data_IF_674677073724
#
_entry.id   IF_674677073724
#
_cell.length_a   1.000
_cell.length_b   1.000
_cell.length_c   1.000
_cell.angle_alpha   90.00
_cell.angle_beta   90.00
_cell.angle_gamma   90.00
#
_symmetry.space_group_name_H-M   'P 1'
#
loop_
_entity.id
_entity.type
_entity.pdbx_description
1 polymer ?
#
# COMPACT_ATOMS: atom_id res chain seq x y z
N UNK A 1 12.66 -12.68 70.96
CA UNK A 1 11.16 -12.12 69.60
C UNK A 1 12.17 -11.69 68.23
N UNK A 2 11.74 -12.96 67.36
CA UNK A 2 12.70 -12.83 66.14
C UNK A 2 11.15 -11.95 65.05
N UNK A 3 11.92 -11.42 64.41
CA UNK A 3 10.86 -10.61 63.46
C UNK A 3 10.99 -11.51 61.90
N UNK A 4 10.10 -12.05 61.40
CA UNK A 4 9.73 -12.80 59.81
C UNK A 4 9.01 -11.42 59.61
N UNK A 5 10.18 -11.55 58.12
CA UNK A 5 9.88 -10.49 57.37
C UNK A 5 9.07 -11.92 55.88
N UNK A 6 8.02 -11.19 55.56
CA UNK A 6 7.30 -12.02 54.54
C UNK A 6 7.33 -10.90 53.46
N UNK A 7 8.08 -11.60 52.44
CA UNK A 7 8.47 -10.83 51.31
C UNK A 7 7.14 -10.82 50.58
N UNK A 8 6.05 -10.08 50.16
CA UNK A 8 4.88 -10.71 49.50
C UNK A 8 5.57 -10.35 47.75
N UNK A 9 6.24 -11.58 46.95
CA UNK A 9 6.34 -10.99 45.85
C UNK A 9 5.50 -10.80 44.91
N UNK A 10 4.64 -9.63 44.15
CA UNK A 10 3.71 -9.25 43.66
C UNK A 10 4.56 -9.64 42.06
N UNK A 11 3.75 -11.03 41.39
CA UNK A 11 3.47 -11.23 40.05
C UNK A 11 2.96 -10.33 39.86
N UNK A 12 3.34 -9.14 38.82
CA UNK A 12 3.49 -8.35 37.88
C UNK A 12 2.58 -9.08 36.76
N UNK A 13 1.46 -9.71 36.38
CA UNK A 13 1.26 -10.27 34.81
C UNK A 13 1.63 -9.73 33.81
N UNK A 14 2.95 -9.87 33.17
CA UNK A 14 3.63 -9.47 31.88
C UNK A 14 2.08 -9.90 30.97
N UNK A 15 1.45 -8.30 30.60
CA UNK A 15 0.83 -8.82 29.49
C UNK A 15 1.29 -8.91 28.31
N UNK A 16 1.29 -10.33 27.57
CA UNK A 16 1.83 -10.63 26.74
C UNK A 16 0.92 -10.02 25.29
N UNK A 17 1.55 -8.45 24.85
CA UNK A 17 1.07 -8.85 23.75
C UNK A 17 0.88 -9.50 22.70
N UNK A 18 -0.88 -9.64 22.42
CA UNK A 18 -1.12 -10.89 21.43
C UNK A 18 -0.08 -10.30 20.05
N UNK A 19 0.74 -11.39 20.03
CA UNK A 19 1.12 -11.33 18.46
C UNK A 19 0.01 -11.30 17.42
N UNK A 20 -0.30 -10.04 16.16
CA UNK A 20 -0.98 -10.42 15.11
C UNK A 20 -0.33 -11.29 14.41
N UNK A 21 0.78 -11.24 13.90
CA UNK A 21 1.28 -12.48 12.74
C UNK A 21 2.39 -12.54 13.26
N UNK A 22 3.32 -13.42 12.60
CA UNK A 22 4.62 -13.79 12.92
C UNK A 22 5.50 -13.65 11.87
N UNK A 23 6.81 -12.98 11.67
CA UNK A 23 7.38 -12.78 10.73
C UNK A 23 8.54 -14.14 10.82
N UNK A 24 8.80 -14.38 9.52
CA UNK A 24 9.26 -16.26 9.37
C UNK A 24 10.73 -15.72 8.84
N UNK A 25 10.52 -14.93 7.78
CA UNK A 25 11.98 -14.79 7.25
C UNK A 25 11.81 -13.06 6.61
N UNK A 26 12.79 -12.48 6.97
CA UNK A 26 12.72 -10.54 5.66
C UNK A 26 14.23 -10.81 4.42
N UNK A 27 13.98 -10.81 3.61
CA UNK A 27 14.92 -11.09 2.50
C UNK A 27 14.67 -9.96 1.39
N UNK A 28 16.34 -9.36 1.02
CA UNK A 28 16.09 -8.14 0.14
C UNK A 28 16.02 -8.36 -1.30
N UNK A 29 15.32 -8.17 -1.79
CA UNK A 29 15.17 -8.71 -3.64
C UNK A 29 15.14 -8.49 -4.53
N UNK A 30 15.69 -6.96 -4.28
CA UNK A 30 16.41 -6.02 -5.64
C UNK A 30 17.96 -5.89 -5.26
N UNK A 31 17.97 -5.67 -6.75
CA UNK A 31 19.57 -4.95 -7.40
C UNK A 31 19.51 -3.39 -7.62
N UNK A 32 18.39 -2.97 -7.82
CA UNK A 32 17.83 -0.92 -8.36
C UNK A 32 18.24 -0.73 -6.76
N UNK A 33 19.35 0.38 -6.96
CA UNK A 33 19.40 1.75 -6.35
C UNK A 33 18.15 2.80 -6.26
N UNK A 34 17.20 2.54 -6.90
CA UNK A 34 15.97 3.27 -7.00
C UNK A 34 14.63 2.72 -7.16
N UNK A 35 14.43 2.15 -6.66
CA UNK A 35 13.68 0.60 -6.82
C UNK A 35 12.49 1.06 -5.40
N UNK A 36 10.87 1.07 -6.13
CA UNK A 36 10.37 0.82 -5.02
C UNK A 36 8.98 0.09 -5.84
N UNK A 37 8.17 -0.83 -5.00
CA UNK A 37 6.64 -1.20 -5.27
C UNK A 37 5.78 -0.68 -5.33
N UNK A 38 5.28 -0.69 -6.84
CA UNK A 38 4.37 -0.07 -7.31
C UNK A 38 3.25 -1.04 -7.12
N UNK A 39 3.10 -2.13 -6.98
CA UNK A 39 2.12 -3.10 -6.72
C UNK A 39 3.18 -4.74 -6.23
N UNK A 40 1.65 -5.58 -5.65
CA UNK A 40 2.10 -6.76 -5.74
C UNK A 40 1.22 -7.02 -5.89
N UNK A 41 1.08 -8.71 -6.31
CA UNK A 41 0.32 -9.75 -6.68
C UNK A 41 -0.69 -10.33 -5.69
N UNK A 42 -1.57 -10.07 -6.12
CA UNK A 42 -3.16 -10.77 -5.07
C UNK A 42 -2.19 -12.18 -4.10
N UNK A 43 -1.66 -12.94 -5.52
CA UNK A 43 -1.44 -14.59 -4.41
C UNK A 43 0.06 -14.32 -3.99
N UNK A 44 0.88 -13.81 -3.95
CA UNK A 44 2.15 -13.12 -3.48
C UNK A 44 3.29 -13.74 -4.79
N UNK A 45 2.95 -13.89 -6.21
CA UNK A 45 4.07 -14.73 -6.46
C UNK A 45 5.39 -13.32 -7.25
N UNK A 46 5.06 -12.41 -7.38
CA UNK A 46 5.42 -11.71 -8.21
C UNK A 46 5.05 -9.92 -7.84
N UNK A 47 6.36 -8.94 -7.68
CA UNK A 47 6.04 -7.72 -7.68
C UNK A 47 5.62 -6.57 -8.98
N UNK A 48 5.13 -5.58 -8.95
CA UNK A 48 5.36 -4.51 -10.01
C UNK A 48 6.28 -3.60 -9.43
N UNK A 49 7.46 -3.54 -9.84
CA UNK A 49 8.97 -2.22 -9.57
C UNK A 49 8.62 -0.99 -10.47
N UNK A 50 8.81 0.17 -9.75
CA UNK A 50 8.92 0.89 -10.41
C UNK A 50 9.95 2.15 -10.05
N UNK A 51 10.70 3.01 -10.25
CA UNK A 51 11.57 3.68 -9.91
C UNK A 51 10.97 4.66 -8.54
N UNK A 52 11.63 5.45 -7.97
CA UNK A 52 10.92 6.95 -7.10
C UNK A 52 10.09 7.72 -7.83
N UNK A 53 10.63 8.20 -9.02
CA UNK A 53 9.56 9.20 -9.65
C UNK A 53 8.21 8.82 -10.45
N UNK A 54 8.14 7.11 -10.22
CA UNK A 54 7.01 6.48 -11.27
C UNK A 54 7.25 6.29 -12.36
N UNK A 55 8.87 6.23 -13.09
CA UNK A 55 9.07 6.00 -14.71
C UNK A 55 8.76 4.67 -14.11
N UNK A 56 9.10 4.13 -15.99
CA UNK A 56 8.45 2.50 -15.99
C UNK A 56 8.12 1.64 -14.87
N UNK A 57 7.96 0.65 -15.34
CA UNK A 57 7.15 -0.81 -14.90
C UNK A 57 7.65 -1.66 -15.36
N UNK A 58 8.67 -2.61 -14.04
CA UNK A 58 8.75 -3.94 -14.44
C UNK A 58 8.06 -4.93 -13.54
N UNK A 59 8.05 -6.27 -13.99
CA UNK A 59 7.81 -7.45 -13.32
C UNK A 59 8.76 -7.77 -12.84
N UNK A 60 8.36 -8.17 -11.38
CA UNK A 60 9.44 -9.01 -10.74
C UNK A 60 9.29 -10.30 -10.46
N UNK A 61 9.52 -11.53 -10.83
CA UNK A 61 8.83 -12.58 -10.18
C UNK A 61 9.52 -13.23 -8.97
N UNK A 62 8.57 -13.54 -7.99
CA UNK A 62 9.75 -13.66 -6.85
C UNK A 62 10.66 -15.46 -6.70
N UNK A 63 9.92 -15.70 -7.42
CA UNK A 63 10.31 -17.66 -7.81
C UNK A 63 11.78 -17.66 -7.92
N UNK A 64 11.89 -17.18 -9.17
CA UNK A 64 12.79 -17.05 -10.57
C UNK A 64 13.86 -15.97 -10.29
N UNK A 65 13.30 -14.71 -9.37
CA UNK A 65 14.24 -13.42 -9.34
C UNK A 65 13.99 -12.66 -10.69
N UNK A 66 13.69 -13.39 -11.98
CA UNK A 66 13.85 -12.58 -12.92
C UNK A 66 13.24 -11.43 -13.10
N UNK A 67 13.25 -10.14 -13.83
CA UNK A 67 12.72 -9.06 -14.03
C UNK A 67 12.56 -9.19 -15.84
N UNK A 68 11.19 -8.64 -16.21
CA UNK A 68 10.35 -7.95 -16.78
C UNK A 68 10.38 -7.06 -17.48
N UNK A 69 10.99 -5.73 -18.43
CA UNK A 69 10.42 -4.60 -18.41
C UNK A 69 8.96 -4.53 -19.25
N UNK A 70 8.05 -4.14 -18.46
CA UNK A 70 6.75 -4.21 -18.93
C UNK A 70 6.63 -2.80 -19.85
N UNK A 71 7.02 -1.49 -19.15
CA UNK A 71 7.00 -0.31 -20.05
C UNK A 71 8.43 0.58 -19.43
N UNK A 72 7.92 1.67 -20.34
CA UNK A 72 9.10 2.76 -20.19
C UNK A 72 9.00 4.02 -19.33
N UNK A 73 7.52 3.81 -19.60
CA UNK A 73 7.05 5.30 -20.14
C UNK A 73 6.88 5.96 -18.83
N UNK A 74 6.82 7.60 -18.26
CA UNK A 74 6.33 8.15 -17.56
C UNK A 74 5.33 8.08 -16.75
N UNK A 75 5.11 7.97 -15.26
CA UNK A 75 3.78 7.46 -14.57
C UNK A 75 3.33 6.06 -14.52
N UNK A 76 4.06 5.53 -14.96
CA UNK A 76 3.14 4.20 -15.86
C UNK A 76 3.54 2.90 -14.29
N UNK A 77 4.30 3.48 -13.33
CA UNK A 77 4.39 2.93 -11.84
C UNK A 77 2.98 3.73 -11.08
N UNK A 78 2.51 4.73 -11.39
CA UNK A 78 1.55 5.42 -10.27
C UNK A 78 0.23 4.74 -10.49
N UNK A 79 -0.36 4.31 -9.30
CA UNK A 79 -1.64 3.92 -8.99
C UNK A 79 -1.92 2.42 -10.13
N UNK A 80 -0.95 1.63 -10.06
CA UNK A 80 -1.04 0.16 -10.72
C UNK A 80 -1.94 -0.55 -9.97
N UNK A 81 -2.72 -0.88 -11.06
CA UNK A 81 -3.90 -2.15 -10.48
C UNK A 81 -3.89 -3.26 -11.37
N UNK A 82 -3.83 -4.20 -10.24
CA UNK A 82 -4.14 -5.70 -11.21
C UNK A 82 -4.80 -6.38 -10.51
N UNK A 83 -5.17 -7.25 -11.42
CA UNK A 83 -6.49 -7.91 -11.61
C UNK A 83 -6.73 -9.22 -10.30
N UNK A 84 -7.59 -9.49 -9.78
CA UNK A 84 -8.08 -10.96 -8.67
C UNK A 84 -6.97 -12.00 -8.94
N UNK A 85 -7.02 -12.39 -9.87
CA UNK A 85 -6.44 -13.54 -10.70
C UNK A 85 -4.62 -13.09 -11.05
N UNK A 86 -4.50 -11.60 -10.79
CA UNK A 86 -3.13 -11.33 -10.96
C UNK A 86 -2.53 -11.38 -12.26
N UNK A 87 -3.33 -11.99 -13.28
CA UNK A 87 -2.82 -11.62 -15.00
C UNK A 87 -2.89 -10.78 -15.65
N UNK A 88 -3.84 -9.45 -15.19
CA UNK A 88 -3.67 -8.78 -16.23
C UNK A 88 -3.46 -7.39 -14.68
N UNK A 89 -2.78 -6.49 -15.51
CA UNK A 89 -2.52 -5.29 -14.86
C UNK A 89 -2.95 -3.97 -15.86
N UNK A 90 -3.74 -2.71 -15.16
CA UNK A 90 -4.21 -1.74 -15.69
C UNK A 90 -3.05 -0.53 -15.13
N UNK A 91 -2.10 0.26 -15.77
CA UNK A 91 -1.66 1.13 -15.66
C UNK A 91 -1.68 2.23 -16.53
N UNK A 92 -0.76 3.49 -16.49
CA UNK A 92 -0.93 4.22 -17.67
C UNK A 92 0.76 5.23 -17.76
N UNK A 93 0.41 5.92 -19.27
CA UNK A 93 1.66 6.05 -19.79
C UNK A 93 1.46 7.51 -19.91
N UNK A 94 1.89 8.81 -19.48
CA UNK A 94 1.99 9.62 -19.04
C UNK A 94 2.69 10.55 -20.59
N UNK A 95 2.29 11.43 -21.57
CA UNK A 95 2.75 11.69 -22.64
C UNK A 95 2.37 13.61 -22.40
N UNK A 96 2.73 14.18 -22.97
CA UNK A 96 2.25 15.84 -23.46
C UNK A 96 1.38 15.88 -24.44
N UNK A 97 0.34 16.60 -24.66
CA UNK A 97 -0.57 17.05 -25.57
C UNK A 97 0.11 17.63 -26.63
N UNK A 98 -0.94 18.46 -27.99
CA UNK A 98 -0.41 19.54 -28.60
C UNK A 98 -0.19 20.91 -28.01
N UNK A 99 -0.80 20.98 -26.81
CA UNK A 99 -0.79 21.89 -25.56
C UNK A 99 0.55 22.09 -24.54
N UNK A 100 1.51 21.19 -24.71
CA UNK A 100 2.05 20.70 -24.02
C UNK A 100 2.02 20.36 -22.63
N UNK A 101 0.25 20.03 -21.98
CA UNK A 101 -0.45 20.05 -21.32
C UNK A 101 -0.59 18.32 -21.37
N UNK A 102 0.17 18.10 -19.55
CA UNK A 102 0.14 16.44 -19.19
C UNK A 102 -1.25 15.64 -19.49
N UNK A 103 -0.96 14.59 -20.22
CA UNK A 103 -2.06 13.59 -20.49
C UNK A 103 -1.52 11.99 -20.24
N UNK A 104 -2.69 11.14 -19.77
CA UNK A 104 -2.61 9.59 -19.98
C UNK A 104 -3.10 9.16 -21.03
N UNK A 105 -1.97 8.23 -21.56
CA UNK A 105 -2.98 6.80 -22.14
C UNK A 105 -3.20 5.98 -20.51
N UNK A 106 -4.36 5.04 -20.84
CA UNK A 106 -4.53 3.73 -19.94
C UNK A 106 -4.27 2.80 -21.02
N UNK A 107 -3.13 1.94 -20.26
CA UNK A 107 -3.05 0.40 -20.85
C UNK A 107 -3.44 -0.69 -20.16
N UNK A 108 -3.59 -1.43 -20.19
CA UNK A 108 -4.37 -2.94 -20.31
C UNK A 108 -3.15 -4.45 -20.75
N UNK A 109 -2.62 -4.69 -19.72
CA UNK A 109 -1.40 -5.56 -19.76
C UNK A 109 -1.81 -6.71 -19.56
N UNK A 110 -1.56 -7.95 -20.13
CA UNK A 110 -1.76 -9.38 -20.25
C UNK A 110 -0.39 -9.99 -20.02
N UNK A 111 -0.20 -10.59 -18.46
CA UNK A 111 1.11 -10.89 -18.34
C UNK A 111 1.40 -12.59 -18.56
N UNK A 112 0.36 -13.58 -19.08
CA UNK A 112 0.54 -14.32 -19.63
C UNK A 112 0.88 -14.21 -20.86
N UNK A 113 0.07 -13.38 -22.11
CA UNK A 113 0.05 -13.44 -23.24
C UNK A 113 1.31 -12.39 -23.60
N UNK A 114 1.72 -11.42 -23.02
CA UNK A 114 2.54 -10.55 -22.61
C UNK A 114 1.99 -9.35 -24.06
N UNK A 115 0.92 -9.06 -24.12
CA UNK A 115 -0.24 -8.15 -24.83
C UNK A 115 -0.40 -7.13 -24.17
N UNK A 116 -0.11 -6.02 -24.80
CA UNK A 116 -0.49 -4.36 -24.49
C UNK A 116 -1.92 -4.02 -24.89
N UNK A 117 -2.85 -3.59 -24.99
CA UNK A 117 -4.21 -2.64 -25.51
C UNK A 117 -3.93 -1.47 -24.40
N UNK A 118 -4.61 -0.51 -25.78
CA UNK A 118 -4.37 0.93 -25.14
C UNK A 118 -6.10 0.84 -24.59
N UNK A 119 -6.51 1.29 -23.38
CA UNK A 119 -7.83 1.43 -23.13
C UNK A 119 -8.73 2.80 -23.62
N UNK A 120 -7.98 3.34 -22.96
CA UNK A 120 -8.43 4.90 -23.28
C UNK A 120 -7.08 5.79 -23.64
N UNK A 121 -7.09 6.89 -24.65
CA UNK A 121 -6.36 7.77 -24.92
C UNK A 121 -6.49 9.15 -24.32
N UNK A 122 -5.22 10.18 -24.07
CA UNK A 122 -5.54 11.37 -24.03
C UNK A 122 -6.21 11.97 -22.65
N UNK A 123 -6.13 11.00 -21.44
CA UNK A 123 -7.04 11.42 -20.18
C UNK A 123 -6.77 12.51 -19.57
N UNK A 124 -6.91 13.02 -18.96
CA UNK A 124 -6.78 14.15 -18.53
C UNK A 124 -6.96 13.77 -16.38
N UNK A 125 -7.80 12.47 -16.57
CA UNK A 125 -7.89 12.06 -15.35
C UNK A 125 -7.96 10.44 -15.29
N UNK A 126 -7.71 9.78 -13.96
CA UNK A 126 -7.15 8.58 -13.70
C UNK A 126 -8.92 7.36 -13.45
N UNK A 127 -9.71 8.22 -14.41
CA UNK A 127 -11.47 7.31 -14.45
C UNK A 127 -11.36 5.86 -15.23
N UNK A 128 -10.58 6.28 -15.96
CA UNK A 128 -10.27 5.05 -16.69
C UNK A 128 -9.35 3.82 -16.56
N UNK A 129 -8.22 3.97 -15.26
CA UNK A 129 -7.60 3.51 -14.70
C UNK A 129 -8.84 2.29 -13.62
N UNK A 130 -9.45 1.46 -14.64
CA UNK A 130 -10.02 0.10 -13.72
C UNK A 130 -9.67 -1.30 -14.47
N UNK A 131 -9.48 -2.05 -13.78
CA UNK A 131 -8.88 -3.91 -14.16
C UNK A 131 -10.15 -4.54 -14.03
N UNK A 132 -11.02 -3.75 -12.94
CA UNK A 132 -12.33 -4.70 -12.63
C UNK A 132 -13.40 -3.29 -12.37
N UNK A 133 -14.30 -3.49 -13.16
CA UNK A 133 -15.40 -1.78 -13.21
C UNK A 133 -16.31 -2.39 -11.70
N UNK A 134 -16.24 -3.86 -11.67
CA UNK A 134 -17.39 -4.12 -10.49
C UNK A 134 -16.81 -3.97 -9.16
N UNK A 135 -15.82 -3.59 -9.20
CA UNK A 135 -14.61 -3.48 -7.79
C UNK A 135 -14.38 -2.22 -7.46
N UNK A 136 -14.53 -1.48 -6.18
CA UNK A 136 -14.49 -0.01 -6.09
C UNK A 136 -12.63 0.14 -6.45
N UNK A 137 -12.52 1.16 -6.81
CA UNK A 137 -11.00 1.82 -6.98
C UNK A 137 -10.97 3.04 -6.10
N UNK A 138 -9.85 3.39 -5.96
CA UNK A 138 -9.11 4.86 -4.99
C UNK A 138 -8.57 5.70 -5.62
N UNK A 139 -8.51 6.73 -5.92
CA UNK A 139 -7.72 8.14 -6.36
C UNK A 139 -7.82 9.43 -5.35
N UNK A 140 -6.20 10.03 -5.51
CA UNK A 140 -6.63 10.94 -4.82
C UNK A 140 -6.49 12.21 -5.86
N UNK A 141 -7.65 12.96 -5.85
CA UNK A 141 -7.41 14.39 -6.97
C UNK A 141 -8.06 15.68 -5.76
N UNK A 142 -6.97 16.56 -5.76
CA UNK A 142 -7.28 17.57 -5.73
C UNK A 142 -7.53 18.00 -3.85
N UNK A 143 -6.61 16.53 -3.12
CA UNK A 143 -6.32 16.47 -2.43
C UNK A 143 -7.97 15.49 -1.36
N UNK A 144 -8.75 15.47 -3.07
CA UNK A 144 -10.14 14.54 -2.29
C UNK A 144 -9.92 13.15 -2.54
N UNK A 145 -10.51 12.43 -1.60
CA UNK A 145 -10.32 11.28 -2.10
C UNK A 145 -11.95 10.73 -3.07
N UNK A 146 -11.47 10.02 -4.21
CA UNK A 146 -12.36 9.70 -4.95
C UNK A 146 -12.11 8.41 -5.23
N UNK A 147 -13.35 7.70 -5.17
CA UNK A 147 -14.08 6.53 -5.47
C UNK A 147 -14.74 6.26 -7.06
N UNK A 148 -13.74 5.26 -7.90
CA UNK A 148 -14.82 4.84 -8.76
C UNK A 148 -14.86 3.51 -8.74
N UNK A 149 -16.34 3.23 -9.21
CA UNK A 149 -17.11 1.87 -9.30
C UNK A 149 -18.41 1.56 -11.02
N UNK A 150 -18.56 1.00 -11.26
CA UNK A 150 -19.40 0.78 -12.45
C UNK A 150 -18.63 2.44 -13.21
N UNK A 151 -17.99 2.93 -13.89
CA UNK A 151 -17.50 4.03 -14.85
C UNK A 151 -17.74 4.97 -14.26
N UNK A 152 -18.20 5.24 -12.53
CA UNK A 152 -18.48 6.36 -12.27
C UNK A 152 -17.83 6.28 -11.05
N UNK A 153 -17.46 7.88 -10.59
CA UNK A 153 -16.65 8.88 -10.19
C UNK A 153 -17.06 9.50 -9.13
N UNK A 154 -17.29 9.28 -7.87
CA UNK A 154 -17.37 10.15 -6.70
C UNK A 154 -16.37 10.52 -5.75
N UNK A 155 -16.74 11.59 -5.45
CA UNK A 155 -15.96 12.24 -3.58
C UNK A 155 -16.37 11.41 -2.94
N UNK A 156 -15.51 10.39 -2.32
CA UNK A 156 -15.56 9.27 -0.90
C UNK A 156 -14.49 10.06 0.23
N UNK A 157 -15.11 11.35 0.79
CA UNK A 157 -14.52 12.03 1.98
C UNK A 157 -15.15 11.85 3.63
N UNK A 158 -15.04 10.46 4.00
CA UNK A 158 -15.42 10.01 5.44
C UNK A 158 -15.66 11.24 6.38
N UNK A 159 -14.17 11.59 6.34
CA UNK A 159 -14.08 12.39 7.25
C UNK A 159 -14.84 14.11 7.00
N UNK A 160 -15.21 14.54 5.61
CA UNK A 160 -15.56 15.48 5.54
C UNK A 160 -14.49 15.94 4.49
N UNK A 161 -15.18 17.03 3.49
CA UNK A 161 -14.33 17.29 2.59
C UNK A 161 -13.48 18.21 2.81
N UNK A 162 -13.22 19.18 4.33
CA UNK A 162 -12.22 19.93 4.28
C UNK A 162 -11.20 19.43 4.86
N UNK A 163 -10.65 17.88 5.08
CA UNK A 163 -9.69 17.40 5.11
C UNK A 163 -9.02 16.53 4.09
N UNK A 164 -7.53 16.83 4.01
CA UNK A 164 -6.79 16.18 3.03
C UNK A 164 -6.22 14.70 3.37
N UNK A 165 -6.67 13.97 2.15
CA UNK A 165 -6.74 12.66 2.09
C UNK A 165 -5.20 12.26 0.81
N UNK A 166 -4.45 10.89 1.67
CA UNK A 166 -3.03 10.82 0.79
C UNK A 166 -3.34 9.77 -0.21
N UNK A 167 -3.79 8.58 0.67
CA UNK A 167 -4.21 7.22 0.42
C UNK A 167 -5.32 6.45 0.81
N UNK A 168 -5.59 5.45 -0.49
CA UNK A 168 -6.73 4.54 0.44
C UNK A 168 -6.46 3.40 -0.23
N UNK A 169 -6.92 2.13 0.50
CA UNK A 169 -6.83 0.58 0.45
C UNK A 169 -8.23 -0.04 0.80
N UNK A 170 -8.76 -1.19 -0.56
CA UNK A 170 -9.72 -1.34 0.02
C UNK A 170 -9.44 -2.40 0.67
N UNK A 171 -10.54 -3.27 1.23
CA UNK A 171 -10.56 -4.77 1.96
C UNK A 171 -10.15 -5.70 0.77
N UNK A 172 -10.00 -7.21 1.13
CA UNK A 172 -9.92 -8.29 0.22
C UNK A 172 -11.43 -8.60 -0.10
N UNK A 173 -12.20 -8.43 0.89
CA UNK A 173 -13.98 -8.41 0.63
C UNK A 173 -14.50 -7.45 0.00
N UNK A 174 -13.80 -6.60 -0.09
CA UNK A 174 -14.32 -5.01 -0.65
C UNK A 174 -15.46 -3.97 0.04
N UNK A 175 -15.56 -4.80 1.49
CA UNK A 175 -16.54 -4.16 2.39
C UNK A 175 -16.00 -3.14 3.10
N UNK A 176 -14.64 -2.70 3.31
CA UNK A 176 -14.16 -1.43 3.99
C UNK A 176 -12.83 -1.26 3.23
N UNK A 177 -12.46 0.56 3.67
CA UNK A 177 -11.48 0.61 3.00
C UNK A 177 -10.83 1.66 4.55
N UNK A 178 -9.59 1.65 3.76
CA UNK A 178 -8.50 2.03 4.55
C UNK A 178 -8.09 3.02 4.77
N UNK A 179 -7.73 4.28 4.67
CA UNK A 179 -7.01 5.49 4.61
C UNK A 179 -6.57 6.31 4.88
N UNK A 180 -5.76 7.12 4.77
CA UNK A 180 -4.66 8.34 5.54
C UNK A 180 -5.38 9.38 4.96
N UNK A 181 -5.43 9.99 6.18
CA UNK A 181 -5.54 11.90 6.25
C UNK A 181 -4.49 12.66 7.11
N UNK A 182 -4.05 13.46 6.02
CA UNK A 182 -3.01 14.42 6.42
C UNK A 182 -2.91 15.16 7.89
N UNK A 183 -1.67 15.16 8.12
CA UNK A 183 -1.86 15.56 9.77
C UNK A 183 -2.99 15.16 10.68
N UNK A 184 -3.67 13.84 10.81
CA UNK A 184 -4.77 13.18 11.42
C UNK A 184 -4.42 11.54 11.97
N UNK A 185 -4.05 11.20 10.59
CA UNK A 185 -3.87 9.63 11.08
C UNK A 185 -4.52 8.87 9.91
N UNK A 186 -4.28 7.95 10.18
CA UNK A 186 -5.51 6.27 9.36
C UNK A 186 -6.66 6.17 10.31
N UNK A 187 -7.51 5.57 9.49
CA UNK A 187 -8.67 5.66 9.74
C UNK A 187 -9.30 4.21 8.88
N UNK A 188 -10.50 3.48 9.14
CA UNK A 188 -11.06 3.20 8.04
C UNK A 188 -12.53 3.09 8.38
N UNK A 189 -13.58 2.76 7.58
CA UNK A 189 -14.97 2.98 7.66
C UNK A 189 -15.14 2.15 6.18
N UNK A 190 -16.96 1.73 6.45
CA UNK A 190 -17.29 0.68 5.39
C UNK A 190 -17.36 1.33 3.99
N UNK A 191 -17.66 1.01 3.04
CA UNK A 191 -17.27 0.91 1.28
C UNK A 191 -18.79 2.14 1.33
N UNK A 192 -19.49 2.49 2.19
CA UNK A 192 -20.20 3.75 1.94
C UNK A 192 -20.11 4.73 2.69
N UNK A 193 -18.82 5.00 3.16
CA UNK A 193 -18.43 6.28 4.01
C UNK A 193 -18.39 6.01 5.30
N UNK A 194 -19.72 5.03 5.97
CA UNK A 194 -20.23 4.43 7.17
C UNK A 194 -19.04 4.37 8.38
N UNK A 195 -19.48 4.29 9.50
CA UNK A 195 -18.78 3.71 10.44
C UNK A 195 -17.09 3.43 10.63
N UNK A 196 -16.80 5.17 10.59
CA UNK A 196 -15.33 5.56 10.73
C UNK A 196 -14.83 5.52 11.87
N UNK A 197 -13.45 4.91 11.70
CA UNK A 197 -12.97 4.41 12.68
C UNK A 197 -10.95 4.72 13.08
N UNK A 198 -10.54 5.70 14.22
CA UNK A 198 -9.68 5.97 14.00
C UNK A 198 -8.92 4.74 13.89
N UNK A 199 -7.17 4.51 13.31
CA UNK A 199 -6.54 3.61 14.06
C UNK A 199 -5.69 3.94 14.69
N UNK A 200 -4.70 4.59 13.54
CA UNK A 200 -3.52 5.28 14.43
C UNK A 200 -2.72 6.79 13.65
N UNK A 201 -1.97 7.87 14.47
CA UNK A 201 -1.96 8.96 14.20
C UNK A 201 -0.64 8.51 12.74
N UNK A 202 0.31 8.12 13.14
CA UNK A 202 1.50 7.60 12.41
C UNK A 202 1.44 6.37 11.72
N UNK A 203 0.39 6.13 10.69
CA UNK A 203 -0.09 5.03 9.85
C UNK A 203 0.02 5.65 8.58
N UNK A 204 1.16 5.25 7.49
CA UNK A 204 1.29 6.19 6.83
C UNK A 204 1.32 4.61 5.33
N UNK A 205 0.38 5.12 4.15
CA UNK A 205 0.12 4.08 3.51
C UNK A 205 -0.58 3.15 3.42
N UNK A 206 -1.59 3.25 4.46
CA UNK A 206 -2.23 1.98 4.54
C UNK A 206 -2.48 0.67 3.53
N UNK A 207 -2.61 -0.23 4.03
CA UNK A 207 -2.76 -1.54 2.91
C UNK A 207 -3.67 -2.34 3.77
N UNK A 208 -4.50 -3.61 3.17
CA UNK A 208 -5.15 -4.50 3.63
C UNK A 208 -3.62 -5.88 3.66
N UNK A 209 -3.13 -6.49 4.87
CA UNK A 209 -3.21 -8.13 4.14
C UNK A 209 -4.07 -8.60 4.76
N UNK A 210 -5.33 -8.91 5.26
CA UNK A 210 -6.85 -9.37 5.50
C UNK A 210 -7.92 -8.67 6.24
N UNK A 211 -8.80 -9.21 5.73
CA UNK A 211 -10.26 -8.47 6.22
C UNK A 211 -10.42 -7.49 8.05
N UNK A 212 -9.31 -8.36 8.41
CA UNK A 212 -8.81 -7.68 9.99
C UNK A 212 -7.41 -7.08 10.36
N UNK A 213 -6.42 -6.77 9.47
CA UNK A 213 -5.04 -6.49 9.91
C UNK A 213 -4.63 -5.28 8.64
N UNK A 214 -3.88 -4.09 8.96
CA UNK A 214 -3.93 -3.30 7.93
C UNK A 214 -2.43 -3.18 8.58
N UNK A 215 -1.48 -2.87 7.27
CA UNK A 215 -0.09 -2.97 6.70
C UNK A 215 0.11 -1.47 6.61
N UNK A 216 1.26 -0.86 7.36
CA UNK A 216 1.06 0.78 7.09
C UNK A 216 2.79 0.45 7.77
N UNK A 217 3.27 2.24 7.20
CA UNK A 217 4.63 2.59 7.88
C UNK A 217 4.02 3.67 9.06
N UNK A 218 5.03 3.17 10.30
CA UNK A 218 4.78 4.16 11.28
C UNK A 218 6.21 4.65 11.10
N UNK A 219 6.41 6.38 10.84
CA UNK A 219 7.51 7.22 10.40
C UNK A 219 7.29 8.14 11.32
N UNK A 220 8.27 8.76 11.45
CA UNK A 220 8.46 9.86 11.74
C UNK A 220 9.02 11.05 11.31
N UNK A 221 9.31 12.27 11.55
CA UNK A 221 10.14 12.95 10.62
C UNK A 221 10.53 14.25 11.26
N UNK A 222 11.62 15.11 10.77
CA UNK A 222 12.09 16.10 11.49
C UNK A 222 11.50 17.67 10.99
N UNK A 223 10.02 17.42 9.86
CA UNK A 223 9.62 18.19 9.11
C UNK A 223 10.35 18.77 7.79
N UNK A 224 11.42 17.87 7.61
CA UNK A 224 12.09 17.53 6.09
C UNK A 224 12.31 16.38 5.45
N UNK A 225 12.62 15.67 6.02
CA UNK A 225 12.50 14.18 6.06
C UNK A 225 12.21 13.03 6.72
N UNK A 226 12.04 11.94 7.05
CA UNK A 226 11.64 11.03 7.59
C UNK A 226 13.23 10.65 8.14
N UNK A 227 12.82 10.81 9.23
CA UNK A 227 13.82 10.21 10.34
C UNK A 227 14.22 8.58 10.89
N UNK A 228 12.71 8.22 10.98
CA UNK A 228 12.50 6.49 11.52
C UNK A 228 11.06 6.06 11.13
N UNK A 229 11.49 4.83 10.48
CA UNK A 229 10.06 4.44 9.97
C UNK A 229 10.41 3.15 10.03
N UNK A 230 9.21 2.27 10.64
CA UNK A 230 8.87 0.76 10.92
C UNK A 230 7.62 0.92 9.76
N UNK A 231 7.95 -1.12 9.41
CA UNK A 231 6.77 -1.24 8.86
C UNK A 231 5.87 -2.15 10.76
N UNK A 232 4.50 -1.86 10.31
CA UNK A 232 3.82 -2.18 11.49
C UNK A 232 2.28 -2.66 10.93
N UNK A 233 1.60 -3.46 11.74
CA UNK A 233 0.08 -4.33 11.54
C UNK A 233 -0.35 -3.67 12.25
N UNK A 234 -1.50 -3.38 12.05
CA UNK A 234 -2.32 -2.96 12.84
C UNK A 234 -3.85 -3.41 13.21
N UNK A 235 -4.25 -4.32 13.91
CA UNK A 235 -5.91 -4.94 14.19
C UNK A 235 -7.14 -3.86 14.41
N UNK A 236 -7.87 -4.02 13.64
CA UNK A 236 -9.38 -3.19 14.17
C UNK A 236 -9.61 -2.81 15.27
N UNK A 237 -9.17 -4.17 16.01
CA UNK A 237 -9.58 -3.86 17.84
C UNK A 237 -8.62 -3.17 18.55
N UNK A 238 -7.50 -2.10 17.75
CA UNK A 238 -6.85 -1.59 18.36
C UNK A 238 -5.20 -2.06 19.12
N UNK A 239 -5.16 -3.25 18.39
CA UNK A 239 -3.37 -3.68 18.92
C UNK A 239 -2.50 -3.26 17.29
N UNK A 240 -1.27 -2.67 17.89
CA UNK A 240 -0.18 -2.56 17.32
C UNK A 240 1.14 -3.71 17.20
N UNK A 241 1.16 -4.21 16.38
CA UNK A 241 2.90 -4.65 16.25
C UNK A 241 3.98 -4.19 15.28
N UNK A 242 5.04 -4.38 15.56
CA UNK A 242 6.09 -3.67 14.89
C UNK A 242 6.54 -4.96 14.48
N UNK A 243 6.71 -5.01 12.89
CA UNK A 243 7.19 -6.01 11.95
C UNK A 243 8.99 -5.53 11.77
N UNK A 244 9.53 -4.68 11.27
CA UNK A 244 10.99 -4.57 11.13
C UNK A 244 11.63 -4.50 12.11
N UNK A 245 12.83 -4.59 12.16
CA UNK A 245 13.83 -4.25 13.54
C UNK A 245 14.53 -2.86 13.62
N UNK A 246 14.07 -1.91 12.21
CA UNK A 246 14.65 -0.81 12.40
C UNK A 246 16.29 -0.48 11.95
N UNK A 247 16.55 -1.32 11.61
CA UNK A 247 17.81 -1.15 10.86
C UNK A 247 18.03 -0.40 9.68
N UNK A 248 16.94 -0.09 8.98
CA UNK A 248 16.63 1.12 7.93
C UNK A 248 15.37 1.62 8.20
N UNK A 249 15.27 2.71 7.26
CA UNK A 249 13.94 3.22 7.15
C UNK A 249 13.25 2.42 6.14
N UNK A 250 12.21 1.77 6.82
CA UNK A 250 11.24 0.71 6.11
C UNK A 250 9.99 1.91 5.64
N UNK A 251 9.09 2.20 4.36
CA UNK A 251 7.85 3.03 3.89
C UNK A 251 7.28 1.94 2.64
N UNK A 252 6.15 2.25 2.44
CA UNK A 252 5.53 2.13 1.24
C UNK A 252 5.26 0.59 1.01
N UNK A 253 4.52 -0.34 2.08
CA UNK A 253 4.21 -1.51 2.46
C UNK A 253 3.57 -1.60 1.28
N UNK A 254 3.56 -2.97 1.05
CA UNK A 254 2.04 -3.83 0.27
C UNK A 254 2.22 -5.15 0.83
N UNK A 255 0.95 -5.51 0.53
CA UNK A 255 0.97 -7.09 1.11
C UNK A 255 -0.13 -7.66 -0.05
N UNK A 256 0.48 -9.33 0.28
CA UNK A 256 -0.30 -10.11 -0.06
C UNK A 256 -0.80 -11.61 0.30
N UNK A 257 -0.91 -12.32 0.12
CA UNK A 257 -1.44 -13.40 0.65
C UNK A 257 0.32 -14.15 1.54
N UNK A 258 0.85 -14.14 2.80
CA UNK A 258 1.26 -14.78 3.17
C UNK A 258 2.73 -14.27 3.15
N UNK A 259 2.22 -12.64 2.62
CA UNK A 259 3.59 -11.66 2.59
C UNK A 259 3.61 -10.26 2.66
N UNK A 260 4.70 -9.72 2.86
CA UNK A 260 4.57 -7.81 3.08
C UNK A 260 5.89 -7.27 2.16
N UNK A 261 5.84 -7.40 1.12
CA UNK A 261 6.46 -6.08 0.65
C UNK A 261 6.74 -4.70 1.04
N UNK A 262 7.88 -4.37 0.80
CA UNK A 262 8.00 -2.86 1.66
C UNK A 262 9.42 -2.33 0.55
N UNK A 263 9.55 -0.75 0.51
CA UNK A 263 10.72 -0.27 0.12
C UNK A 263 11.55 0.37 1.42
N UNK A 264 13.11 0.82 1.11
CA UNK A 264 13.35 1.29 2.15
C UNK A 264 13.80 3.06 1.30
N UNK A 265 14.16 4.20 2.40
CA UNK A 265 14.70 5.15 1.83
C UNK A 265 15.70 5.12 0.80
N UNK A 266 16.43 4.14 1.06
CA UNK A 266 17.68 4.20 0.03
C UNK A 266 18.14 3.24 -1.52
N UNK A 267 16.01 3.15 -1.45
CA UNK A 267 15.51 2.62 -2.79
C UNK A 267 15.80 1.20 -3.12
N UNK A 268 16.41 0.02 -1.70
CA UNK A 268 15.99 -1.18 -1.72
C UNK A 268 14.43 -1.52 -1.51
N UNK A 269 14.55 -3.14 -1.86
CA UNK A 269 13.01 -3.70 -1.24
C UNK A 269 13.11 -4.85 -0.55
N UNK A 270 12.78 -5.24 0.22
CA UNK A 270 12.17 -6.26 0.90
C UNK A 270 11.01 -7.24 0.81
N UNK A 271 10.66 -8.33 0.88
CA UNK A 271 10.15 -9.59 1.12
C UNK A 271 9.99 -10.01 2.27
N UNK A 272 8.71 -9.42 3.44
CA UNK A 272 8.58 -10.37 4.89
C UNK A 272 7.70 -11.58 4.63
N UNK A 273 8.08 -12.77 4.39
CA UNK A 273 6.96 -14.29 4.93
C UNK A 273 6.64 -14.07 6.54
N UNK A 274 5.47 -14.18 6.40
CA UNK A 274 4.46 -13.76 7.39
C UNK A 274 3.24 -15.26 7.67
N UNK A 275 3.02 -15.35 8.84
CA UNK A 275 1.82 -16.12 9.24
C UNK A 275 0.83 -15.91 10.28
#
# INVERSE_FOLDING_TARGET
MKKVFLFLALAIPMMASAQLMEVTSAERVTASADAKVAAFSPNGDYLLLTNTSNQGLQHFDLATKQVATISKADGAGYNVQIAQDGQQIVYREVTLDANKSRVSNIVRHDLVTKKSQVMAKKQTNLTAMVVDATRPSFSVKDQQLMMTKNGKTIVFSPNGQQYSYHSASLSPDGQKVAYYVAAVGCFVCNIDGGNVQFIAHNCYSPVWYNNQIIIASDSKDNGHFITESAIVAYSLDGKKQVLTKGDHIAVFPKAAEGKIAYSTSEGEIYVMNVK
#
